data_IF_937993719393
#
_entry.id   IF_937993719393
#
_cell.length_a   1.000
_cell.length_b   1.000
_cell.length_c   1.000
_cell.angle_alpha   90.00
_cell.angle_beta   90.00
_cell.angle_gamma   90.00
#
_symmetry.space_group_name_H-M   'P 1'
#
loop_
_entity.id
_entity.type
_entity.pdbx_description
1 polymer ?
#
# COMPACT_ATOMS: atom_id res chain seq x y z
N UNK A 1 -14.32 -3.06 12.08
CA UNK A 1 -13.75 -3.83 13.62
C UNK A 1 -15.39 -4.71 13.69
N UNK A 2 -16.20 -3.91 14.13
CA UNK A 2 -17.33 -4.99 14.82
C UNK A 2 -18.10 -6.07 14.03
N UNK A 3 -18.03 -5.75 12.39
CA UNK A 3 -18.73 -6.43 11.58
C UNK A 3 -17.87 -8.29 11.52
N UNK A 4 -16.48 -8.09 11.89
CA UNK A 4 -15.79 -9.21 12.13
C UNK A 4 -15.64 -9.71 13.52
N UNK A 5 -16.04 -9.26 14.21
CA UNK A 5 -16.35 -9.83 15.92
C UNK A 5 -17.62 -10.94 15.85
N UNK A 6 -18.91 -10.31 15.20
CA UNK A 6 -19.85 -10.85 15.05
C UNK A 6 -19.76 -12.16 14.29
N UNK A 7 -18.90 -11.73 12.99
CA UNK A 7 -18.81 -13.34 12.61
C UNK A 7 -17.67 -13.93 12.59
N UNK A 8 -16.84 -13.69 13.74
CA UNK A 8 -16.15 -14.49 14.55
C UNK A 8 -16.29 -16.18 14.26
N UNK A 9 -17.37 -16.96 14.76
CA UNK A 9 -17.16 -18.09 14.78
C UNK A 9 -17.42 -18.69 13.44
N UNK A 10 -18.33 -17.96 12.26
CA UNK A 10 -18.46 -18.40 11.06
C UNK A 10 -17.18 -18.30 10.14
N UNK A 11 -16.62 -17.50 10.28
CA UNK A 11 -15.44 -17.76 9.72
C UNK A 11 -14.71 -18.72 10.30
N UNK A 12 -14.35 -18.62 11.68
CA UNK A 12 -13.58 -19.79 12.24
C UNK A 12 -13.69 -20.93 11.83
N UNK A 13 -15.50 -21.61 12.03
CA UNK A 13 -15.72 -23.11 11.54
C UNK A 13 -15.64 -23.47 10.25
N UNK A 14 -15.98 -22.14 9.32
CA UNK A 14 -15.78 -22.27 7.78
C UNK A 14 -14.44 -22.58 7.11
N UNK A 15 -13.79 -21.51 7.76
CA UNK A 15 -12.61 -21.86 7.15
C UNK A 15 -11.90 -23.08 8.36
N UNK A 16 -12.16 -24.05 9.17
CA UNK A 16 -11.29 -24.48 9.83
C UNK A 16 -10.37 -23.58 10.37
N UNK A 17 -10.21 -22.59 11.17
CA UNK A 17 -9.12 -22.26 11.24
C UNK A 17 -9.09 -22.41 12.71
N UNK A 18 -7.88 -22.30 13.49
CA UNK A 18 -7.04 -22.72 14.29
C UNK A 18 -6.50 -20.94 14.87
N UNK A 19 -6.55 -20.81 16.10
CA UNK A 19 -5.96 -20.25 17.42
C UNK A 19 -4.42 -20.19 16.77
N UNK A 20 -4.18 -19.04 16.48
CA UNK A 20 -3.90 -17.94 16.22
C UNK A 20 -4.29 -17.57 14.82
N UNK A 21 -4.86 -16.96 14.73
CA UNK A 21 -5.55 -16.24 13.01
C UNK A 21 -5.81 -15.11 12.86
N UNK A 22 -6.17 -14.48 11.88
CA UNK A 22 -6.52 -12.66 11.56
C UNK A 22 -7.55 -13.21 11.09
N UNK A 23 -8.57 -11.87 10.80
CA UNK A 23 -9.54 -11.72 9.63
C UNK A 23 -9.44 -10.20 9.48
N UNK A 24 -9.25 -9.77 8.05
CA UNK A 24 -9.13 -8.64 7.59
C UNK A 24 -10.64 -8.05 6.95
N UNK A 25 -10.36 -6.63 6.85
CA UNK A 25 -11.71 -6.06 6.41
C UNK A 25 -11.24 -4.75 5.69
N UNK A 26 -11.57 -4.39 4.44
CA UNK A 26 -11.50 -3.20 4.24
C UNK A 26 -12.99 -2.22 3.77
N UNK A 27 -13.00 -1.20 4.41
CA UNK A 27 -14.30 -0.81 3.60
C UNK A 27 -14.48 0.03 4.55
N UNK A 28 -15.53 0.92 4.28
CA UNK A 28 -16.05 2.69 4.20
C UNK A 28 -16.05 2.56 5.63
N UNK A 29 -15.86 3.89 6.72
CA UNK A 29 -16.09 3.95 8.17
C UNK A 29 -16.81 5.07 8.21
N UNK A 30 -17.61 5.64 9.27
CA UNK A 30 -17.96 6.79 9.53
C UNK A 30 -18.01 7.48 10.44
N UNK A 31 -17.55 8.53 10.59
CA UNK A 31 -17.45 9.73 11.93
C UNK A 31 -18.18 10.87 12.46
N UNK A 32 -19.50 11.24 12.55
CA UNK A 32 -20.16 12.55 13.10
C UNK A 32 -19.11 13.66 13.27
N UNK A 33 -17.87 13.98 12.73
CA UNK A 33 -17.09 14.94 12.79
C UNK A 33 -17.82 16.27 13.13
N UNK A 34 -17.40 17.18 14.17
CA UNK A 34 -18.01 18.31 14.49
C UNK A 34 -17.75 19.27 13.52
N UNK A 35 -15.86 19.37 13.68
CA UNK A 35 -15.85 20.10 12.57
C UNK A 35 -14.53 19.62 11.59
N UNK A 36 -15.12 19.78 10.52
CA UNK A 36 -14.33 18.92 9.40
C UNK A 36 -13.23 20.16 8.56
N UNK A 37 -12.04 19.51 9.50
CA UNK A 37 -10.95 20.87 9.02
C UNK A 37 -9.82 19.79 8.18
N UNK A 38 -8.95 20.31 7.87
CA UNK A 38 -7.83 19.29 7.03
C UNK A 38 -8.03 18.46 6.48
N UNK A 39 -8.74 18.39 5.28
CA UNK A 39 -8.82 17.44 4.35
C UNK A 39 -9.04 16.01 5.12
N UNK A 40 -8.45 15.20 4.46
CA UNK A 40 -8.24 13.43 4.61
C UNK A 40 -8.23 13.66 6.10
N UNK A 41 -7.39 14.64 6.92
CA UNK A 41 -7.38 14.10 8.29
C UNK A 41 -8.37 14.29 9.61
N UNK A 42 -9.74 15.01 8.83
CA UNK A 42 -10.70 14.87 9.25
C UNK A 42 -12.02 14.74 8.55
N UNK A 43 -12.29 13.28 7.89
CA UNK A 43 -13.20 13.58 6.97
C UNK A 43 -14.59 13.05 7.84
N UNK A 44 -16.10 12.91 7.56
CA UNK A 44 -16.75 12.48 8.45
C UNK A 44 -17.23 10.87 7.52
N UNK A 45 -16.70 10.77 6.41
CA UNK A 45 -16.31 9.45 5.42
C UNK A 45 -15.07 9.05 5.01
N UNK A 46 -14.54 7.95 5.58
CA UNK A 46 -13.46 7.60 5.04
C UNK A 46 -13.06 6.29 5.01
N UNK A 47 -12.04 5.38 4.19
CA UNK A 47 -11.72 4.04 4.26
C UNK A 47 -10.95 3.69 4.97
N UNK A 48 -11.24 2.80 5.52
CA UNK A 48 -10.21 1.71 6.97
C UNK A 48 -9.87 0.47 6.86
N UNK A 49 -8.71 0.44 6.70
CA UNK A 49 -7.80 -1.65 6.65
C UNK A 49 -7.98 -1.70 7.92
N UNK A 50 -8.51 -2.81 8.48
CA UNK A 50 -8.90 -3.09 9.11
C UNK A 50 -8.53 -4.64 9.92
N UNK A 51 -7.82 -5.20 10.83
CA UNK A 51 -7.67 -6.85 11.05
C UNK A 51 -7.61 -6.86 12.31
N UNK A 52 -8.43 -7.94 13.07
CA UNK A 52 -8.67 -8.61 14.22
C UNK A 52 -7.69 -9.74 13.96
N UNK A 53 -6.85 -9.56 15.28
CA UNK A 53 -6.09 -11.00 14.85
C UNK A 53 -6.05 -11.84 16.65
N UNK A 54 -7.01 -13.14 16.22
CA UNK A 54 -7.38 -13.56 17.26
C UNK A 54 -5.92 -14.57 18.09
N UNK A 55 -5.73 -14.26 18.97
CA UNK A 55 -5.25 -15.09 19.68
C UNK A 55 -5.55 -15.64 21.33
N UNK A 56 -4.72 -16.68 22.00
CA UNK A 56 -4.55 -17.47 22.92
C UNK A 56 -4.42 -16.26 24.15
N UNK A 57 -5.40 -16.48 25.17
CA UNK A 57 -5.32 -15.55 26.13
C UNK A 57 -4.05 -16.01 27.08
N UNK A 58 -3.00 -15.02 26.91
CA UNK A 58 -2.05 -14.94 28.17
C UNK A 58 -0.51 -14.96 26.71
N UNK A 59 -1.00 -14.53 25.59
CA UNK A 59 0.19 -14.99 24.65
C UNK A 59 -0.16 -13.15 23.83
N UNK A 60 -0.77 -11.94 24.46
CA UNK A 60 -0.91 -11.12 23.91
C UNK A 60 0.71 -9.74 23.99
N UNK A 61 1.10 -10.19 24.62
CA UNK A 61 2.08 -9.08 24.36
C UNK A 61 3.40 -9.56 23.55
N UNK A 62 3.43 -10.96 23.29
CA UNK A 62 4.45 -11.65 22.27
C UNK A 62 3.70 -11.57 20.50
N UNK A 63 2.22 -11.58 20.45
CA UNK A 63 1.56 -11.28 18.97
C UNK A 63 1.62 -9.91 19.11
N UNK A 64 1.96 -8.79 20.43
CA UNK A 64 1.60 -7.22 20.00
C UNK A 64 2.88 -6.56 19.66
N UNK A 65 4.32 -7.24 20.04
CA UNK A 65 5.47 -7.23 19.81
C UNK A 65 5.81 -7.53 18.58
N UNK A 66 5.34 -8.35 18.09
CA UNK A 66 5.22 -9.36 16.21
C UNK A 66 4.60 -8.42 15.49
N UNK A 67 3.30 -8.16 15.85
CA UNK A 67 2.35 -7.15 14.97
C UNK A 67 3.07 -5.48 14.91
N UNK A 68 3.14 -4.85 16.28
CA UNK A 68 3.92 -3.60 15.97
C UNK A 68 5.16 -4.00 14.66
N UNK A 69 6.38 -4.99 14.83
CA UNK A 69 7.13 -5.02 14.40
C UNK A 69 6.98 -4.91 12.78
N UNK A 70 5.99 -6.15 12.60
CA UNK A 70 5.00 -6.28 11.47
C UNK A 70 4.87 -5.20 10.70
N UNK A 71 4.03 -4.69 11.28
CA UNK A 71 3.41 -3.50 10.51
C UNK A 71 4.30 -2.49 10.09
N UNK A 72 5.55 -1.94 10.88
CA UNK A 72 6.66 -0.39 11.07
C UNK A 72 7.10 -1.59 9.27
N UNK A 73 7.94 -2.79 9.48
CA UNK A 73 8.39 -3.43 8.29
C UNK A 73 7.17 -3.18 7.33
N UNK A 74 6.12 -3.40 7.14
CA UNK A 74 5.43 -3.28 6.32
C UNK A 74 5.33 -1.83 5.70
N UNK A 75 5.19 -0.55 7.10
CA UNK A 75 5.29 0.77 5.62
C UNK A 75 6.56 1.03 5.86
N UNK A 76 7.87 0.73 6.03
CA UNK A 76 8.98 0.91 5.41
C UNK A 76 9.56 0.36 4.12
N UNK A 77 8.76 -0.51 4.02
CA UNK A 77 8.78 -1.64 2.84
C UNK A 77 8.42 -0.99 1.22
N UNK A 78 7.48 0.70 1.61
CA UNK A 78 7.25 1.37 0.55
C UNK A 78 8.19 2.66 0.35
N UNK A 79 9.34 2.71 0.82
CA UNK A 79 10.34 2.88 0.54
C UNK A 79 10.47 4.88 1.24
N UNK A 80 9.49 5.08 1.43
CA UNK A 80 9.69 6.71 1.88
C UNK A 80 10.05 7.61 3.04
N UNK A 81 11.24 6.26 3.80
CA UNK A 81 12.70 6.68 4.33
C UNK A 81 11.90 6.25 5.88
N UNK A 82 13.18 5.87 6.36
CA UNK A 82 12.83 5.73 8.05
C UNK A 82 12.71 6.62 9.04
N UNK A 83 13.18 8.00 8.95
CA UNK A 83 13.07 8.93 9.43
C UNK A 83 11.48 9.93 9.44
N UNK A 84 10.98 9.08 8.51
CA UNK A 84 9.58 9.51 8.40
C UNK A 84 8.51 9.14 9.17
N UNK A 85 9.00 8.12 9.98
CA UNK A 85 8.27 7.01 10.67
C UNK A 85 8.52 6.80 12.47
N UNK A 86 7.55 7.01 13.01
CA UNK A 86 7.63 6.59 14.72
C UNK A 86 6.45 5.69 15.36
N UNK A 87 6.84 5.00 15.98
CA UNK A 87 5.94 4.31 17.06
C UNK A 87 5.47 5.97 18.51
N UNK A 88 4.32 5.97 18.74
CA UNK A 88 3.83 6.54 19.54
C UNK A 88 3.03 5.64 20.64
N UNK A 89 3.78 5.40 21.45
CA UNK A 89 2.97 4.23 22.57
C UNK A 89 2.14 5.41 23.37
N UNK A 90 0.81 4.77 23.93
CA UNK A 90 0.02 5.85 24.56
C UNK A 90 -0.12 5.63 26.06
N UNK A 91 0.30 6.58 27.11
CA UNK A 91 -0.15 6.36 28.14
C UNK A 91 -0.72 6.13 28.52
N UNK A 92 -2.07 6.39 28.43
CA UNK A 92 -4.09 6.01 28.77
C UNK A 92 -4.52 5.43 27.47
N UNK A 93 -4.74 4.24 28.38
CA UNK A 93 -5.04 3.25 27.33
C UNK A 93 -6.67 3.35 27.22
N UNK A 94 -7.30 2.86 26.13
CA UNK A 94 -8.85 2.68 26.19
C UNK A 94 -9.22 1.94 27.11
N UNK A 95 -10.38 1.96 27.56
CA UNK A 95 -11.22 0.58 28.49
C UNK A 95 -10.62 -0.67 28.49
N UNK A 96 -10.76 -0.73 27.15
CA UNK A 96 -10.86 -2.13 26.22
C UNK A 96 -9.19 -2.42 25.69
N UNK A 97 -8.10 -1.83 25.93
CA UNK A 97 -6.65 -2.34 25.61
C UNK A 97 -6.00 -2.36 26.83
N UNK A 98 -4.82 -3.69 26.53
CA UNK A 98 -3.68 -3.70 27.93
C UNK A 98 -2.79 -3.13 27.16
N UNK A 99 -2.58 -2.69 26.29
CA UNK A 99 -1.10 -2.15 25.70
C UNK A 99 -2.00 -1.32 24.29
N UNK A 100 -1.66 0.04 23.92
CA UNK A 100 -1.50 0.40 22.83
C UNK A 100 -0.51 1.33 21.78
N UNK A 101 -0.75 1.27 20.86
CA UNK A 101 0.83 2.28 20.03
C UNK A 101 -0.23 2.60 18.61
N UNK A 102 0.65 3.57 18.07
CA UNK A 102 0.35 4.19 16.77
C UNK A 102 1.31 4.24 16.03
N UNK A 103 1.37 4.04 14.64
CA UNK A 103 2.65 4.11 13.67
C UNK A 103 2.24 5.67 13.58
N UNK A 104 3.21 6.73 13.52
CA UNK A 104 3.21 7.97 13.28
C UNK A 104 3.98 7.90 11.93
N UNK A 105 3.36 9.02 10.91
CA UNK A 105 4.26 9.48 9.68
C UNK A 105 4.36 10.84 9.87
N UNK A 106 5.59 11.74 9.48
CA UNK A 106 5.96 12.58 9.21
C UNK A 106 5.33 13.51 7.95
N UNK A 107 4.20 14.08 8.35
CA UNK A 107 3.63 14.75 7.06
C UNK A 107 4.04 16.49 6.78
N UNK A 108 4.15 17.01 6.13
CA UNK A 108 4.58 18.63 6.06
C UNK A 108 4.06 19.33 7.15
N UNK A 109 3.08 19.25 7.98
CA UNK A 109 2.56 19.30 8.86
C UNK A 109 2.89 18.93 10.39
N UNK A 110 3.78 18.15 10.51
CA UNK A 110 4.23 17.29 11.78
C UNK A 110 3.82 15.80 11.56
N UNK A 111 4.31 15.35 12.29
CA UNK A 111 4.16 13.42 13.05
C UNK A 111 2.62 13.49 12.92
N UNK A 112 1.89 12.75 12.15
CA UNK A 112 0.68 12.03 12.49
C UNK A 112 -0.03 10.77 12.18
N UNK A 113 -0.81 10.21 13.15
CA UNK A 113 -1.43 8.84 13.10
C UNK A 113 -1.47 8.19 11.80
N UNK A 114 -0.89 7.30 11.17
CA UNK A 114 -1.17 6.39 9.79
C UNK A 114 -2.36 5.00 10.29
N UNK A 115 -1.37 4.35 11.55
CA UNK A 115 -1.97 2.86 11.67
C UNK A 115 -2.31 2.87 13.31
N UNK A 116 -3.37 2.55 13.85
CA UNK A 116 -3.35 2.14 15.16
C UNK A 116 -3.21 0.63 15.59
N UNK A 117 -2.33 0.07 16.79
CA UNK A 117 -1.98 -1.04 16.87
C UNK A 117 -2.72 -1.02 18.48
N UNK A 118 -3.33 -2.09 19.06
CA UNK A 118 -4.22 -2.56 20.19
C UNK A 118 -4.29 -3.86 20.15
N UNK A 119 -3.62 -4.00 21.78
CA UNK A 119 -4.46 -4.98 22.17
C UNK A 119 -5.64 -4.98 22.80
N UNK A 120 -6.86 -5.81 22.53
CA UNK A 120 -8.00 -5.38 23.04
C UNK A 120 -8.51 -6.58 24.13
N UNK A 121 -7.96 -7.61 24.47
CA UNK A 121 -8.07 -8.39 25.20
C UNK A 121 -9.01 -9.19 24.89
N UNK A 122 -10.33 -9.54 25.89
CA UNK A 122 -11.31 -10.56 25.42
C UNK A 122 -12.87 -9.71 25.07
N UNK A 123 -12.27 -7.97 25.32
CA UNK A 123 -13.39 -6.94 25.83
C UNK A 123 -14.74 -7.29 24.33
N UNK A 124 -14.21 -7.45 23.05
CA UNK A 124 -14.92 -7.02 22.11
C UNK A 124 -16.16 -8.75 21.96
N UNK A 125 -15.51 -9.64 21.92
CA UNK A 125 -15.96 -10.65 21.94
C UNK A 125 -17.07 -11.22 23.33
N UNK A 126 -16.29 -10.95 23.91
CA UNK A 126 -16.98 -11.03 25.95
C UNK A 126 -18.15 -10.16 26.13
N UNK A 127 -18.23 -8.71 25.38
CA UNK A 127 -19.35 -7.81 25.33
C UNK A 127 -20.31 -8.89 24.35
N UNK A 128 -20.04 -9.32 23.26
CA UNK A 128 -21.21 -9.66 21.74
C UNK A 128 -21.82 -11.06 22.79
N UNK A 129 -21.40 -11.58 23.59
CA UNK A 129 -21.68 -13.21 24.13
C UNK A 129 -22.93 -12.79 25.25
N UNK A 130 -21.72 -11.84 26.24
CA UNK A 130 -22.99 -11.30 27.07
C UNK A 130 -24.45 -11.10 26.95
N UNK A 131 -24.13 -9.43 25.72
CA UNK A 131 -25.21 -9.06 25.15
C UNK A 131 -26.13 -9.97 23.77
N UNK A 132 -25.36 -10.74 23.71
CA UNK A 132 -26.41 -11.73 22.57
C UNK A 132 -26.75 -12.79 23.22
N UNK A 133 -26.33 -13.21 24.23
CA UNK A 133 -26.37 -14.75 25.58
C UNK A 133 -26.03 -15.97 24.19
N UNK A 134 -25.06 -15.79 22.95
CA UNK A 134 -24.01 -16.97 22.61
C UNK A 134 -22.86 -16.90 22.56
N UNK A 135 -22.32 -17.86 22.87
CA UNK A 135 -21.37 -18.46 22.96
C UNK A 135 -20.59 -18.00 22.39
N UNK A 136 -19.08 -17.27 22.02
CA UNK A 136 -18.16 -17.02 21.09
C UNK A 136 -17.25 -16.98 21.15
N UNK A 137 -16.99 -18.70 22.26
CA UNK A 137 -15.86 -19.25 22.53
C UNK A 137 -15.33 -20.28 21.64
N UNK A 138 -13.75 -19.88 21.50
CA UNK A 138 -13.07 -21.32 20.96
C UNK A 138 -12.58 -22.52 21.23
N UNK A 139 -12.66 -23.75 20.72
CA UNK A 139 -12.48 -24.85 21.70
C UNK A 139 -10.92 -24.74 21.45
N UNK A 140 -9.75 -25.17 22.36
CA UNK A 140 -8.28 -25.48 21.89
C UNK A 140 -8.30 -26.90 22.23
N UNK A 141 -8.13 -27.83 20.94
CA UNK A 141 -7.86 -28.80 21.21
C UNK A 141 -6.69 -29.68 21.84
N UNK A 142 -5.38 -28.02 21.85
CA UNK A 142 -4.31 -28.82 22.39
C UNK A 142 -4.51 -28.83 24.43
N UNK A 143 -5.42 -27.62 24.40
CA UNK A 143 -6.11 -27.42 26.08
C UNK A 143 -6.73 -28.16 26.43
N UNK A 144 -7.72 -28.69 25.39
CA UNK A 144 -9.17 -29.12 25.85
C UNK A 144 -10.17 -28.38 26.71
N UNK A 145 -9.80 -27.34 26.50
CA UNK A 145 -10.57 -25.80 27.12
C UNK A 145 -11.11 -25.11 26.33
N UNK A 146 -12.45 -24.44 26.54
CA UNK A 146 -13.14 -23.17 25.77
C UNK A 146 -12.27 -21.90 26.20
N UNK A 147 -12.07 -20.97 25.63
CA UNK A 147 -11.78 -19.83 26.11
C UNK A 147 -12.66 -18.60 24.89
N UNK A 148 -12.77 -17.40 25.09
CA UNK A 148 -13.03 -16.10 24.75
C UNK A 148 -11.54 -15.66 24.32
N UNK A 149 -11.24 -15.52 22.69
CA UNK A 149 -9.76 -15.09 22.21
C UNK A 149 -9.63 -13.82 22.45
N UNK A 150 -8.46 -13.35 22.90
CA UNK A 150 -7.70 -12.13 23.12
C UNK A 150 -7.71 -11.49 21.45
N UNK A 151 -7.53 -10.63 21.45
CA UNK A 151 -7.58 -9.69 20.08
C UNK A 151 -6.60 -8.57 20.07
N UNK A 152 -5.19 -8.87 18.95
CA UNK A 152 -4.79 -7.84 18.38
C UNK A 152 -4.99 -7.03 17.43
N UNK A 153 -5.25 -5.66 17.12
CA UNK A 153 -6.08 -4.68 16.35
C UNK A 153 -4.73 -4.28 15.72
N UNK A 154 -4.99 -4.19 14.00
CA UNK A 154 -4.20 -2.93 13.58
C UNK A 154 -5.14 -2.94 12.22
N UNK A 155 -5.49 -1.12 12.94
CA UNK A 155 -6.16 -0.26 12.05
C UNK A 155 -5.43 0.49 11.22
N UNK A 156 -5.51 1.00 10.13
CA UNK A 156 -4.65 1.85 9.18
C UNK A 156 -5.72 2.87 8.06
N UNK A 157 -5.60 3.84 8.44
CA UNK A 157 -6.42 4.67 7.70
C UNK A 157 -6.17 4.91 6.08
N UNK A 158 -6.81 3.81 4.98
CA UNK A 158 -5.82 4.16 3.93
C UNK A 158 -6.54 5.62 3.10
N UNK A 159 -6.94 6.34 3.29
CA UNK A 159 -6.88 7.81 2.62
C UNK A 159 -5.79 8.36 3.49
N UNK A 160 -5.58 8.68 4.62
CA UNK A 160 -4.35 9.01 5.22
C UNK A 160 -2.54 8.22 4.52
N UNK A 161 -2.86 7.02 4.63
CA UNK A 161 -1.79 6.14 3.22
C UNK A 161 -1.06 6.75 2.22
N UNK A 162 -2.59 7.46 1.30
CA UNK A 162 -2.80 7.90 -0.04
C UNK A 162 -2.36 9.16 0.21
N UNK A 163 -2.42 10.05 1.25
CA UNK A 163 -1.82 11.59 1.89
C UNK A 163 -0.22 11.23 2.12
N UNK A 164 -0.39 10.35 2.63
CA UNK A 164 1.58 9.98 3.34
C UNK A 164 2.31 10.04 1.70
N UNK A 165 1.84 9.28 1.11
CA UNK A 165 2.14 8.39 -0.11
C UNK A 165 2.49 9.80 -0.88
N UNK A 166 1.39 10.59 -1.45
CA UNK A 166 1.53 11.83 -1.90
C UNK A 166 2.31 13.03 -1.52
N UNK A 167 2.32 12.84 -0.21
CA UNK A 167 3.13 13.94 0.29
C UNK A 167 4.59 13.72 0.31
N UNK A 168 5.07 12.76 0.52
CA UNK A 168 6.32 12.09 0.42
C UNK A 168 6.58 12.27 -1.14
N UNK A 169 6.22 11.84 -1.89
CA UNK A 169 6.96 11.74 -3.32
C UNK A 169 6.59 12.79 -4.25
N UNK A 170 5.77 13.84 -3.91
CA UNK A 170 6.10 15.26 -4.90
C UNK A 170 7.03 16.02 -4.74
N UNK A 171 7.98 16.01 -5.64
CA UNK A 171 9.23 16.78 -5.73
C UNK A 171 9.49 17.47 -6.56
N UNK A 172 10.06 19.21 -6.30
CA UNK A 172 10.69 19.56 -7.09
C UNK A 172 12.23 19.63 -7.26
N UNK A 173 12.81 18.97 -8.34
CA UNK A 173 14.46 18.62 -8.58
C UNK A 173 14.85 19.58 -9.37
N UNK A 174 15.80 19.84 -8.76
CA UNK A 174 16.97 21.54 -9.81
C UNK A 174 17.78 20.11 -10.59
N UNK A 175 17.55 20.23 -11.89
CA UNK A 175 18.83 19.34 -13.10
C UNK A 175 20.04 19.61 -12.89
N UNK A 176 21.25 19.23 -13.58
CA UNK A 176 22.67 19.94 -13.85
C UNK A 176 22.64 20.69 -14.70
N UNK A 177 21.54 20.82 -15.52
CA UNK A 177 21.47 22.25 -16.47
C UNK A 177 20.88 23.55 -15.94
N UNK A 178 20.54 23.61 -14.44
CA UNK A 178 19.85 24.53 -13.80
C UNK A 178 18.19 24.60 -14.23
N UNK A 179 17.84 24.24 -15.11
CA UNK A 179 16.13 23.49 -15.41
C UNK A 179 15.33 22.88 -13.71
N UNK A 180 14.44 22.92 -14.00
CA UNK A 180 13.68 22.30 -12.66
C UNK A 180 12.63 21.22 -13.25
N UNK A 181 12.52 20.33 -12.67
CA UNK A 181 11.03 19.44 -12.64
C UNK A 181 10.30 19.36 -11.55
N UNK A 182 8.99 19.30 -11.86
CA UNK A 182 8.15 18.13 -11.01
C UNK A 182 8.33 16.83 -11.02
N UNK A 183 8.59 16.07 -10.17
CA UNK A 183 8.51 14.68 -9.97
C UNK A 183 7.91 14.07 -9.19
N UNK A 184 6.94 12.81 -9.09
CA UNK A 184 5.78 12.30 -8.56
C UNK A 184 6.54 10.90 -8.23
N UNK A 185 7.97 10.81 -7.35
CA UNK A 185 8.33 9.57 -7.10
C UNK A 185 7.27 8.53 -6.43
N UNK A 186 6.23 8.33 -6.74
CA UNK A 186 5.33 7.10 -6.41
C UNK A 186 5.66 5.42 -6.25
N UNK A 187 5.82 4.80 -4.97
CA UNK A 187 6.49 4.02 -5.40
C UNK A 187 6.15 2.59 -6.84
N UNK A 188 6.88 2.54 -6.88
CA UNK A 188 6.41 1.57 -8.92
C UNK A 188 4.86 0.87 -8.45
N UNK A 189 4.99 0.14 -7.44
CA UNK A 189 4.02 -1.03 -7.27
C UNK A 189 2.50 0.23 -6.78
N UNK A 190 2.79 1.20 -6.66
CA UNK A 190 1.65 2.00 -6.33
C UNK A 190 1.23 2.99 -7.58
N UNK A 191 2.39 3.00 -8.76
CA UNK A 191 1.99 4.16 -9.76
C UNK A 191 0.83 3.71 -10.56
N UNK A 192 -0.16 4.60 -10.56
CA UNK A 192 -1.58 4.17 -11.40
C UNK A 192 -1.52 3.74 -12.91
N UNK A 193 -0.23 4.43 -13.29
CA UNK A 193 0.09 4.23 -14.71
C UNK A 193 1.77 3.29 -14.85
N UNK A 194 1.54 2.15 -15.66
CA UNK A 194 3.13 1.49 -14.87
C UNK A 194 3.88 1.79 -15.71
N UNK A 195 3.77 2.29 -17.65
CA UNK A 195 4.40 2.31 -18.19
C UNK A 195 3.92 3.52 -19.07
N UNK A 196 4.10 4.36 -19.93
CA UNK A 196 4.15 5.09 -21.00
C UNK A 196 4.87 4.99 -22.47
N UNK A 197 4.15 4.71 -23.27
CA UNK A 197 4.63 4.70 -24.73
C UNK A 197 5.04 5.39 -25.72
N UNK A 198 5.71 5.98 -25.83
CA UNK A 198 6.16 7.11 -26.70
C UNK A 198 6.80 7.01 -28.08
N UNK A 199 6.55 6.75 -28.97
CA UNK A 199 7.17 7.13 -30.24
C UNK A 199 7.37 8.46 -30.77
N UNK A 200 8.67 8.39 -31.41
CA UNK A 200 9.64 9.71 -31.15
C UNK A 200 8.81 10.61 -32.28
N UNK A 201 8.26 9.96 -33.15
CA UNK A 201 7.58 10.79 -33.99
C UNK A 201 6.43 10.17 -34.51
N UNK A 202 5.05 11.00 -34.99
CA UNK A 202 3.75 10.87 -35.30
C UNK A 202 3.27 9.59 -36.91
N UNK A 203 4.50 9.17 -37.19
CA UNK A 203 4.96 8.99 -39.12
C UNK A 203 5.95 8.17 -38.41
N UNK A 204 6.31 7.21 -39.77
CA UNK A 204 7.50 6.31 -40.20
C UNK A 204 6.94 4.93 -39.58
N UNK A 205 5.72 4.46 -39.81
CA UNK A 205 5.90 2.92 -38.96
C UNK A 205 5.99 2.97 -37.05
N UNK A 206 6.35 3.78 -36.52
CA UNK A 206 6.62 4.11 -35.42
C UNK A 206 5.67 3.93 -34.19
N UNK A 207 4.43 4.56 -34.91
CA UNK A 207 3.15 4.83 -33.83
C UNK A 207 2.71 2.80 -34.06
N UNK A 208 2.59 2.87 -35.11
CA UNK A 208 2.64 1.01 -34.97
C UNK A 208 2.43 0.24 -34.20
N UNK A 209 4.40 0.26 -34.72
CA UNK A 209 5.23 -0.64 -33.35
C UNK A 209 4.66 0.07 -32.11
N UNK A 210 4.49 1.32 -31.54
CA UNK A 210 4.36 1.69 -30.12
C UNK A 210 3.12 1.31 -29.65
N UNK A 211 1.91 0.83 -30.84
CA UNK A 211 0.28 0.03 -30.65
C UNK A 211 0.44 -1.17 -30.11
N UNK A 212 1.68 -1.89 -30.94
CA UNK A 212 1.93 -3.34 -30.69
C UNK A 212 2.60 -3.60 -29.31
N UNK A 213 3.42 -2.25 -28.61
CA UNK A 213 3.98 -3.22 -27.75
C UNK A 213 2.81 -2.46 -26.45
N UNK A 214 1.86 -1.57 -26.61
CA UNK A 214 0.66 -1.29 -26.10
C UNK A 214 -0.41 -2.57 -25.65
N UNK A 215 -0.05 -3.39 -27.08
CA UNK A 215 -1.44 -4.22 -27.35
C UNK A 215 -0.78 -5.97 -25.86
N UNK A 216 0.68 -5.70 -26.12
CA UNK A 216 1.07 -6.96 -25.11
C UNK A 216 1.50 -6.23 -23.82
N UNK A 217 1.71 -5.65 -23.42
CA UNK A 217 1.63 -4.74 -22.43
C UNK A 217 0.74 -4.83 -21.44
N UNK A 218 -0.97 -4.19 -22.16
CA UNK A 218 -1.95 -4.03 -21.19
C UNK A 218 -2.87 -4.81 -20.53
N UNK A 219 -2.35 -6.08 -20.66
CA UNK A 219 -3.68 -7.28 -20.18
C UNK A 219 -2.83 -6.78 -18.82
N UNK A 220 -1.63 -7.06 -18.82
CA UNK A 220 -0.78 -7.15 -16.72
C UNK A 220 -0.85 -5.94 -16.30
N UNK A 221 -0.42 -4.73 -17.36
CA UNK A 221 -0.26 -3.69 -17.11
C UNK A 221 -1.03 -2.39 -17.01
N UNK A 222 -1.38 -1.48 -16.39
CA UNK A 222 -1.76 -0.46 -16.64
C UNK A 222 -0.66 0.72 -17.23
N UNK A 223 -1.05 0.50 -18.62
CA UNK A 223 -0.30 1.31 -19.82
C UNK A 223 -0.78 2.54 -20.89
N UNK A 224 -0.01 3.49 -21.34
CA UNK A 224 -0.65 4.84 -22.28
C UNK A 224 -0.18 5.05 -23.18
N UNK A 225 -0.74 5.35 -24.15
CA UNK A 225 0.03 6.18 -25.20
C UNK A 225 0.25 7.50 -25.79
N UNK A 226 0.82 7.98 -26.00
CA UNK A 226 1.56 9.47 -25.98
C UNK A 226 2.60 9.71 -26.73
N UNK A 227 2.47 10.68 -27.81
CA UNK A 227 2.84 10.98 -29.37
C UNK A 227 2.35 12.73 -29.49
N UNK A 228 1.91 13.29 -28.48
CA UNK A 228 1.86 14.83 -28.50
C UNK A 228 2.99 15.32 -27.54
N UNK A 229 3.57 16.53 -28.30
CA UNK A 229 4.72 17.20 -27.97
C UNK A 229 5.88 16.84 -28.57
N UNK A 230 7.20 17.21 -28.39
CA UNK A 230 8.32 16.33 -28.42
C UNK A 230 8.60 15.77 -27.23
N UNK A 231 9.25 14.36 -27.48
CA UNK A 231 9.46 13.37 -26.08
C UNK A 231 9.96 13.59 -25.36
N UNK A 232 10.99 14.79 -24.93
CA UNK A 232 11.22 15.67 -23.83
C UNK A 232 9.89 16.13 -22.83
N UNK A 233 9.27 16.90 -23.62
CA UNK A 233 7.65 17.40 -22.57
C UNK A 233 6.65 16.66 -22.42
N UNK A 234 6.51 15.41 -22.67
CA UNK A 234 5.91 13.78 -22.80
C UNK A 234 7.27 12.96 -21.26
N UNK A 235 7.99 13.23 -21.30
CA UNK A 235 8.91 12.64 -20.09
C UNK A 235 8.43 13.71 -18.97
N UNK A 236 8.55 14.99 -19.20
CA UNK A 236 7.97 15.66 -18.01
C UNK A 236 6.53 15.44 -17.60
N UNK A 237 5.90 14.94 -18.43
CA UNK A 237 4.64 15.27 -18.28
C UNK A 237 4.27 13.87 -17.17
N UNK A 238 4.80 12.74 -17.69
CA UNK A 238 5.21 10.89 -16.77
C UNK A 238 5.85 11.58 -15.70
N UNK A 239 6.45 12.41 -15.34
CA UNK A 239 7.40 12.37 -14.48
C UNK A 239 6.22 13.00 -13.45
N UNK A 240 5.45 13.93 -13.73
CA UNK A 240 4.49 14.17 -13.10
C UNK A 240 3.41 13.66 -12.76
N UNK A 241 3.01 12.96 -13.36
CA UNK A 241 2.29 11.84 -13.39
C UNK A 241 2.76 10.86 -12.40
N UNK A 242 3.71 10.63 -12.42
CA UNK A 242 4.47 9.19 -11.15
C UNK A 242 4.43 8.34 -11.86
N UNK A 243 4.29 7.78 -13.21
CA UNK A 243 4.46 7.35 -13.96
C UNK A 243 5.87 6.47 -13.82
N UNK A 244 6.20 5.10 -13.74
CA UNK A 244 7.62 4.68 -13.35
C UNK A 244 8.18 4.89 -14.50
N UNK A 245 7.86 4.19 -15.62
CA UNK A 245 8.61 3.90 -16.85
C UNK A 245 8.03 4.36 -18.13
N UNK A 246 8.82 5.03 -19.00
CA UNK A 246 8.58 5.67 -20.62
C UNK A 246 9.75 4.68 -21.28
N UNK A 247 9.21 4.42 -22.42
CA UNK A 247 9.16 3.40 -23.43
C UNK A 247 9.39 4.09 -24.57
N UNK A 248 10.68 4.62 -25.17
CA UNK A 248 10.84 5.68 -26.16
C UNK A 248 10.84 4.56 -27.47
N UNK A 249 9.77 4.85 -29.08
CA UNK A 249 9.91 4.17 -29.71
C UNK A 249 10.76 4.68 -31.33
N UNK A 250 12.07 4.73 -31.72
CA UNK A 250 12.40 5.38 -32.33
C UNK A 250 12.79 4.79 -34.01
N UNK A 251 13.75 5.39 -35.00
CA UNK A 251 14.23 4.52 -36.24
C UNK A 251 14.78 3.97 -36.05
N UNK A 252 15.94 3.60 -34.91
CA UNK A 252 16.73 2.28 -34.80
C UNK A 252 15.76 1.29 -34.02
N UNK A 253 14.53 1.22 -33.76
CA UNK A 253 13.70 0.32 -33.48
C UNK A 253 12.72 -0.31 -34.76
N UNK A 254 12.86 -0.10 -35.76
CA UNK A 254 12.70 -0.18 -37.01
C UNK A 254 13.97 -1.22 -37.67
N UNK A 255 15.08 -0.96 -37.22
CA UNK A 255 16.43 -1.80 -37.86
C UNK A 255 16.59 -2.91 -36.64
N UNK A 256 16.47 -3.06 -35.65
CA UNK A 256 17.01 -3.80 -34.48
C UNK A 256 16.12 -4.22 -33.34
N UNK A 257 14.53 -3.54 -33.47
CA UNK A 257 13.68 -4.25 -32.60
C UNK A 257 13.96 -4.07 -31.31
N UNK A 258 14.59 -3.14 -30.89
CA UNK A 258 15.09 -2.11 -30.10
C UNK A 258 14.43 -0.94 -29.79
N UNK A 259 13.85 -0.91 -28.22
CA UNK A 259 13.47 0.37 -27.48
C UNK A 259 14.54 0.81 -26.49
N UNK A 260 14.21 2.13 -26.07
CA UNK A 260 14.80 2.82 -24.73
C UNK A 260 13.65 3.03 -23.90
N UNK A 261 14.16 2.26 -23.02
CA UNK A 261 13.15 2.66 -21.28
C UNK A 261 14.22 3.18 -20.30
N UNK A 262 13.15 4.20 -19.97
CA UNK A 262 13.52 5.66 -19.37
C UNK A 262 12.99 5.04 -17.69
N UNK A 263 13.96 5.32 -16.80
CA UNK A 263 13.76 5.40 -15.51
C UNK A 263 12.61 6.27 -15.09
N UNK A 264 11.67 7.11 -14.31
CA UNK A 264 11.24 8.50 -13.59
C UNK A 264 12.43 9.07 -12.84
N UNK A 265 12.66 8.16 -11.86
CA UNK A 265 13.07 9.05 -10.76
C UNK A 265 14.93 9.06 -11.01
N UNK A 266 15.96 8.05 -11.98
CA UNK A 266 16.72 8.11 -12.02
C UNK A 266 17.47 9.05 -13.36
N UNK A 267 16.12 9.05 -14.27
CA UNK A 267 15.94 9.58 -15.36
C UNK A 267 17.01 8.64 -16.45
N UNK A 268 17.85 7.39 -15.98
CA UNK A 268 18.49 6.60 -16.76
C UNK A 268 17.58 6.13 -17.67
N UNK A 269 18.91 6.30 -18.93
CA UNK A 269 18.02 5.33 -20.64
C UNK A 269 18.38 3.83 -20.46
N UNK A 270 17.92 3.19 -20.64
CA UNK A 270 18.83 1.82 -21.41
C UNK A 270 17.77 1.56 -22.40
N UNK A 271 18.60 1.23 -23.68
CA UNK A 271 18.30 0.20 -24.81
C UNK A 271 18.02 -1.18 -24.24
N UNK A 272 16.92 -1.57 -24.75
CA UNK A 272 16.69 -3.06 -24.66
C UNK A 272 15.76 -4.31 -25.80
N UNK A 273 16.19 -5.11 -26.17
CA UNK A 273 15.09 -5.50 -26.74
C UNK A 273 13.60 -5.73 -26.56
N UNK A 274 12.53 -5.53 -27.57
CA UNK A 274 11.12 -5.33 -26.94
C UNK A 274 10.60 -6.63 -26.21
N UNK A 275 11.40 -7.53 -26.62
CA UNK A 275 10.82 -8.98 -25.57
C UNK A 275 11.17 -8.83 -24.24
N UNK A 276 12.16 -7.92 -23.94
CA UNK A 276 12.72 -7.83 -22.54
C UNK A 276 11.48 -6.64 -21.66
N UNK A 277 11.41 -5.82 -22.45
CA UNK A 277 10.05 -4.28 -21.83
C UNK A 277 9.35 -5.29 -20.63
N UNK A 278 8.82 -6.40 -21.03
CA UNK A 278 7.44 -7.23 -19.95
C UNK A 278 8.37 -7.49 -18.39
N UNK A 279 9.62 -8.50 -18.78
CA UNK A 279 9.88 -8.86 -17.06
C UNK A 279 10.35 -7.34 -17.31
N UNK A 280 10.99 -6.41 -17.72
CA UNK A 280 11.69 -5.63 -17.01
C UNK A 280 10.91 -4.44 -15.78
N UNK A 281 9.45 -4.30 -16.57
CA UNK A 281 8.66 -3.64 -15.73
C UNK A 281 8.05 -4.58 -14.69
N UNK A 282 7.64 -6.01 -14.77
CA UNK A 282 7.26 -6.58 -13.65
C UNK A 282 7.57 -6.92 -12.78
N UNK A 283 9.36 -6.87 -13.32
CA UNK A 283 10.43 -7.02 -11.96
C UNK A 283 10.36 -5.51 -10.94
N UNK A 284 9.87 -4.52 -11.34
CA UNK A 284 9.82 -3.48 -10.54
C UNK A 284 7.80 -3.01 -9.92
N UNK A 285 7.38 -3.58 -11.07
CA UNK A 285 5.98 -2.88 -10.60
C UNK A 285 4.92 -3.96 -10.24
N UNK A 286 5.52 -5.19 -10.34
CA UNK A 286 4.60 -5.88 -9.82
C UNK A 286 4.24 -6.46 -8.16
N UNK A 287 3.25 -6.32 -7.46
CA UNK A 287 3.26 -6.40 -6.06
C UNK A 287 3.59 -7.67 -5.35
N UNK A 288 4.14 -9.20 -6.38
CA UNK A 288 4.69 -10.37 -5.85
C UNK A 288 6.06 -9.84 -5.31
N UNK A 289 7.10 -8.79 -6.25
CA UNK A 289 7.92 -8.49 -5.60
C UNK A 289 8.29 -7.40 -4.73
N UNK A 290 7.50 -6.79 -4.50
CA UNK A 290 7.64 -5.86 -3.25
C UNK A 290 6.86 -7.01 -1.88
N UNK A 291 6.01 -7.43 -1.78
CA UNK A 291 5.81 -8.23 -0.91
C UNK A 291 6.47 -9.45 -0.60
N UNK A 292 7.30 -9.96 -1.55
CA UNK A 292 8.33 -11.06 -1.03
C UNK A 292 9.71 -10.01 -0.43
N UNK A 293 9.63 -8.77 -0.01
CA UNK A 293 10.85 -8.30 0.85
C UNK A 293 10.27 -7.76 2.06
N UNK A 294 8.71 -8.14 2.18
CA UNK A 294 7.96 -8.17 3.32
C UNK A 294 7.77 -8.88 4.03
N UNK A 295 7.46 -10.08 3.51
CA UNK A 295 6.97 -11.29 4.19
C UNK A 295 8.09 -12.14 4.39
N UNK A 296 9.45 -12.30 3.91
CA UNK A 296 10.35 -12.47 4.55
C UNK A 296 10.87 -12.15 5.82
N UNK A 297 10.16 -13.14 7.25
CA UNK A 297 11.04 -13.52 8.11
C UNK A 297 10.06 -14.19 8.77
#
# INVERSE_FOLDING_TARGET
AQGIFVNFLNVQKSGRLKIPFGIAQIGKAFRNEIVARQFIFRMREFEQMEMQFFIRPGSQKEWYDTWKETRMKWHLSLGMGEDNYRFHDHEKLAHYADAAADIEFKFPFGFKELEGIHSRTDFDLGSHEEYSGKKLQYFDPELEESYVPYVIETSIGLDRMFLAVLSNSLVEEELENGSTRTVLKIPAVLAPTKAAVLPLVKKDGLPEIAHKIIEELRLDFNVIYDDKDAVGRRYRRQDAAGTPFCITVDHQTLEDNTVTLRHRDTMEQRRLPIEELYPAIEKEVAMKYWLKKVIRD
#
